data_IF_640361837529
#
_entry.id   IF_640361837529
#
_cell.length_a   1.000
_cell.length_b   1.000
_cell.length_c   1.000
_cell.angle_alpha   90.00
_cell.angle_beta   90.00
_cell.angle_gamma   90.00
#
_symmetry.space_group_name_H-M   'P 1'
#
loop_
_entity.id
_entity.type
_entity.pdbx_description
1 polymer ?
#
# COMPACT_ATOMS: atom_id res chain seq x y z
N UNK A 1 10.52 15.09 1.46
CA UNK A 1 11.82 14.86 0.60
C UNK A 1 11.59 15.74 -0.19
N UNK A 2 12.90 16.30 -1.26
CA UNK A 2 12.88 16.70 -2.08
C UNK A 2 11.93 16.20 -3.40
N UNK A 3 11.47 17.24 -4.17
CA UNK A 3 10.63 16.72 -5.31
C UNK A 3 11.40 15.89 -6.48
N UNK A 4 12.55 15.81 -6.51
CA UNK A 4 13.20 14.62 -7.50
C UNK A 4 13.54 13.05 -6.56
N UNK A 5 13.84 13.51 -5.50
CA UNK A 5 13.94 12.11 -4.53
C UNK A 5 12.17 11.82 -4.72
N UNK A 6 11.19 12.38 -4.45
CA UNK A 6 9.88 11.75 -4.45
C UNK A 6 9.85 11.34 -5.91
N UNK A 7 9.62 11.69 -6.94
CA UNK A 7 9.33 10.97 -8.21
C UNK A 7 9.91 9.81 -8.27
N UNK A 8 11.74 9.98 -7.72
CA UNK A 8 12.08 8.52 -8.16
C UNK A 8 11.96 7.21 -7.07
N UNK A 9 11.18 7.49 -5.88
CA UNK A 9 10.51 6.74 -4.84
C UNK A 9 9.48 6.13 -5.67
N UNK A 10 8.14 6.96 -5.79
CA UNK A 10 7.20 6.84 -6.31
C UNK A 10 7.33 5.90 -7.75
N UNK A 11 8.17 6.24 -8.88
CA UNK A 11 8.75 5.41 -9.67
C UNK A 11 9.38 3.81 -9.60
N UNK A 12 10.18 3.78 -8.45
CA UNK A 12 10.56 2.66 -8.25
C UNK A 12 9.50 1.89 -7.07
N UNK A 13 8.47 2.24 -6.98
CA UNK A 13 7.27 1.61 -6.05
C UNK A 13 6.72 0.65 -7.38
N UNK A 14 6.27 1.66 -8.32
CA UNK A 14 5.47 1.51 -9.23
C UNK A 14 6.33 0.20 -10.27
N UNK A 15 7.36 0.33 -10.45
CA UNK A 15 8.41 -1.07 -10.86
C UNK A 15 8.37 -1.85 -10.12
N UNK A 16 8.18 -2.11 -9.16
CA UNK A 16 7.86 -3.42 -8.35
C UNK A 16 7.02 -3.89 -8.26
N UNK A 17 5.94 -2.75 -8.63
CA UNK A 17 4.45 -3.78 -9.27
C UNK A 17 4.30 -4.12 -10.60
N UNK A 18 5.27 -4.12 -11.43
CA UNK A 18 5.60 -4.62 -12.59
C UNK A 18 4.59 -3.51 -13.34
N UNK A 19 4.41 -2.25 -13.02
CA UNK A 19 3.67 -1.38 -14.20
C UNK A 19 4.69 -1.36 -15.13
N UNK A 20 3.57 -0.81 -16.42
CA UNK A 20 3.82 -1.01 -17.64
C UNK A 20 4.45 0.64 -17.44
N UNK A 21 5.82 1.39 -17.72
CA UNK A 21 6.51 2.58 -17.71
C UNK A 21 5.44 2.70 -19.29
N UNK A 22 5.54 2.17 -20.02
CA UNK A 22 4.76 3.01 -21.60
C UNK A 22 3.48 3.23 -21.47
N UNK A 23 3.04 2.93 -20.41
CA UNK A 23 1.15 3.22 -20.70
C UNK A 23 1.42 4.47 -19.92
N UNK A 24 -0.09 5.08 -20.47
CA UNK A 24 -0.99 6.93 -19.99
C UNK A 24 -1.21 6.56 -18.48
N UNK A 25 -1.78 5.23 -17.89
CA UNK A 25 -1.91 5.25 -16.65
C UNK A 25 -0.82 5.38 -15.71
N UNK A 26 0.54 4.95 -16.06
CA UNK A 26 1.69 5.03 -15.26
C UNK A 26 1.81 6.38 -14.77
N UNK A 27 2.00 7.30 -16.04
CA UNK A 27 2.30 8.39 -16.13
C UNK A 27 1.23 9.37 -15.05
N UNK A 28 -0.21 9.09 -14.91
CA UNK A 28 -1.32 9.56 -14.14
C UNK A 28 -1.18 9.31 -13.06
N UNK A 29 -0.60 8.14 -12.77
CA UNK A 29 -0.43 7.20 -11.46
C UNK A 29 0.75 8.28 -10.64
N UNK A 30 1.89 8.35 -11.04
CA UNK A 30 2.81 9.43 -10.98
C UNK A 30 2.50 10.52 -10.62
N UNK A 31 1.91 11.14 -11.59
CA UNK A 31 1.67 12.98 -11.54
C UNK A 31 -0.27 12.78 -10.02
N UNK A 32 -0.70 11.97 -10.20
CA UNK A 32 -1.58 11.97 -8.94
C UNK A 32 -1.41 11.69 -7.88
N UNK A 33 -0.15 10.93 -7.42
CA UNK A 33 0.79 11.11 -6.41
C UNK A 33 1.47 12.46 -5.93
N UNK A 34 2.00 12.79 -6.87
CA UNK A 34 2.55 14.28 -6.57
C UNK A 34 1.15 15.23 -5.87
N UNK A 35 0.18 15.11 -6.95
CA UNK A 35 -1.04 16.08 -6.61
C UNK A 35 -1.30 15.60 -5.02
N UNK A 36 -1.51 14.35 -4.97
CA UNK A 36 -2.28 13.68 -3.15
C UNK A 36 -1.02 14.68 -2.17
N UNK A 37 0.17 14.53 -2.73
CA UNK A 37 1.02 14.66 -1.60
C UNK A 37 0.94 16.34 -1.41
N UNK A 38 0.77 17.15 -2.22
CA UNK A 38 0.34 18.23 -2.29
C UNK A 38 -0.87 18.73 -1.26
N UNK A 39 -1.46 17.86 -1.75
CA UNK A 39 -3.02 17.92 -1.12
C UNK A 39 -3.88 16.82 -0.84
N UNK A 40 -3.95 16.32 0.45
CA UNK A 40 -4.04 14.64 0.42
C UNK A 40 -5.69 14.53 0.42
N UNK A 41 -7.04 15.56 0.27
CA UNK A 41 -8.25 15.89 0.09
C UNK A 41 -8.38 15.17 -0.93
N UNK A 42 -7.76 15.60 -2.04
CA UNK A 42 -7.58 14.86 -3.76
C UNK A 42 -8.09 13.85 -3.72
N UNK A 43 -7.17 12.79 -2.77
CA UNK A 43 -7.76 11.21 -3.02
C UNK A 43 -9.09 11.22 -2.34
N UNK A 44 -9.74 11.88 -1.68
CA UNK A 44 -11.19 11.44 -0.96
C UNK A 44 -12.25 12.10 -2.06
N UNK A 45 -11.76 13.09 -3.30
CA UNK A 45 -12.36 13.90 -4.24
C UNK A 45 -12.01 13.25 -5.50
N UNK A 46 -11.64 11.83 -5.67
CA UNK A 46 -11.36 11.90 -6.87
C UNK A 46 -11.63 11.95 -8.43
N UNK A 47 -13.17 12.00 -8.54
CA UNK A 47 -13.42 12.26 -10.03
C UNK A 47 -13.58 14.01 -9.82
N UNK A 48 -13.86 14.62 -8.89
CA UNK A 48 -14.03 16.14 -8.84
C UNK A 48 -12.77 17.07 -8.78
N UNK A 49 -11.62 16.39 -8.37
CA UNK A 49 -10.39 16.94 -8.19
C UNK A 49 -9.18 16.30 -8.62
N UNK A 50 -8.45 14.93 -8.46
CA UNK A 50 -7.77 14.57 -8.38
C UNK A 50 -7.39 14.09 -10.38
N UNK A 51 -8.64 13.32 -10.96
CA UNK A 51 -8.65 13.56 -11.87
C UNK A 51 -9.08 14.82 -13.08
N UNK A 52 -9.54 15.43 -12.31
CA UNK A 52 -9.60 16.64 -13.20
C UNK A 52 -8.43 17.55 -13.40
N UNK A 53 -7.90 17.98 -12.45
CA UNK A 53 -6.08 18.07 -12.06
C UNK A 53 -5.50 17.03 -13.49
N UNK A 54 -5.60 15.99 -13.53
CA UNK A 54 -4.51 15.18 -13.99
C UNK A 54 -5.01 15.29 -15.56
N UNK A 55 -6.29 15.54 -15.72
CA UNK A 55 -6.89 15.63 -16.94
C UNK A 55 -6.41 16.99 -17.89
N UNK A 56 -6.43 18.35 -17.14
CA UNK A 56 -5.69 19.19 -17.36
C UNK A 56 -4.44 19.67 -17.82
N UNK A 57 -3.59 18.89 -16.56
CA UNK A 57 -2.11 18.47 -17.08
C UNK A 57 -1.94 17.74 -18.90
N UNK A 58 -2.41 16.27 -18.63
CA UNK A 58 -2.29 16.13 -20.33
C UNK A 58 -3.36 16.13 -20.86
N UNK A 59 -4.17 17.32 -21.35
CA UNK A 59 -5.08 18.01 -22.17
C UNK A 59 -5.83 16.56 -23.18
N UNK A 60 -6.25 16.02 -21.63
CA UNK A 60 -7.68 14.89 -22.03
C UNK A 60 -8.49 15.14 -20.81
N UNK A 61 -9.18 14.23 -20.72
CA UNK A 61 -10.72 13.90 -20.54
C UNK A 61 -10.39 13.23 -18.97
N UNK A 62 -11.32 13.56 -17.53
CA UNK A 62 -11.44 12.93 -16.71
C UNK A 62 -12.03 11.26 -16.93
N UNK A 63 -12.88 11.00 -17.84
CA UNK A 63 -13.00 9.66 -18.13
C UNK A 63 -11.87 9.02 -18.88
N UNK A 64 -11.17 9.43 -19.77
CA UNK A 64 -9.62 8.84 -19.92
C UNK A 64 -8.61 8.43 -19.16
N UNK A 65 -8.62 9.67 -18.20
CA UNK A 65 -7.83 9.60 -16.57
C UNK A 65 -8.18 8.03 -16.02
N UNK A 66 -9.54 8.53 -15.72
CA UNK A 66 -9.95 7.01 -14.78
C UNK A 66 -9.55 5.32 -15.33
N UNK A 67 -10.09 5.88 -16.91
CA UNK A 67 -9.97 4.47 -18.02
C UNK A 67 -8.60 4.04 -17.81
N UNK A 68 -7.62 4.98 -17.97
CA UNK A 68 -6.48 4.37 -18.17
C UNK A 68 -5.64 4.10 -16.67
N UNK A 69 -5.77 4.55 -15.61
CA UNK A 69 -5.42 4.48 -14.35
C UNK A 69 -5.90 2.89 -14.06
N UNK A 70 -7.37 2.38 -14.67
CA UNK A 70 -7.59 1.66 -13.71
C UNK A 70 -7.20 0.44 -14.65
N UNK A 71 -6.92 0.57 -15.87
CA UNK A 71 -6.56 -0.22 -16.87
C UNK A 71 -5.09 -0.80 -16.07
N UNK A 72 -4.03 0.18 -15.74
CA UNK A 72 -2.85 -0.22 -15.04
C UNK A 72 -3.01 -0.97 -13.85
N UNK A 73 -3.88 -0.89 -13.08
CA UNK A 73 -4.53 -1.09 -11.78
C UNK A 73 -4.97 -2.98 -12.22
N UNK A 74 -5.77 -3.15 -13.42
CA UNK A 74 -5.92 -4.37 -13.99
C UNK A 74 -4.74 -5.03 -14.18
N UNK A 75 -3.70 -4.63 -14.81
CA UNK A 75 -2.67 -4.94 -15.35
C UNK A 75 -1.89 -5.24 -14.26
N UNK A 76 -1.52 -4.68 -13.22
CA UNK A 76 -1.15 -5.36 -11.92
C UNK A 76 -1.35 -6.31 -11.50
N UNK A 77 -2.66 -6.33 -11.58
CA UNK A 77 -3.58 -7.39 -10.39
C UNK A 77 -3.68 -8.15 -11.29
N UNK A 78 -2.66 -9.24 -11.01
CA UNK A 78 -2.52 -10.62 -11.54
C UNK A 78 -2.63 -11.34 -10.76
N UNK A 79 -3.21 -12.82 -10.35
CA UNK A 79 -2.51 -13.70 -9.65
C UNK A 79 -1.31 -14.17 -8.77
N UNK A 80 -0.32 -14.24 -9.90
CA UNK A 80 1.06 -13.86 -9.99
C UNK A 80 1.73 -12.71 -8.88
N UNK A 81 1.10 -11.67 -8.94
CA UNK A 81 1.39 -10.63 -8.38
C UNK A 81 0.57 -10.00 -6.93
N UNK A 82 0.01 -10.94 -6.56
CA UNK A 82 -0.67 -10.65 -5.22
C UNK A 82 0.00 -10.85 -4.36
N UNK A 83 1.04 -11.46 -4.13
CA UNK A 83 1.99 -11.63 -2.66
C UNK A 83 2.69 -10.38 -2.81
N UNK A 84 3.16 -10.11 -3.62
CA UNK A 84 4.19 -8.31 -4.00
C UNK A 84 3.03 -7.18 -3.57
N UNK A 85 1.86 -7.44 -4.17
CA UNK A 85 0.52 -6.63 -3.83
C UNK A 85 0.34 -6.34 -1.97
N UNK A 86 0.23 -7.01 -1.53
CA UNK A 86 0.27 -7.54 -0.03
C UNK A 86 1.53 -6.93 0.62
N UNK A 87 2.40 -7.27 0.61
CA UNK A 87 3.75 -7.04 1.02
C UNK A 87 4.05 -5.41 0.81
N UNK A 88 4.04 -5.02 -0.51
CA UNK A 88 4.50 -3.38 -0.80
C UNK A 88 2.96 -2.43 -0.10
N UNK A 89 1.78 -3.05 0.22
CA UNK A 89 0.66 -2.15 0.42
C UNK A 89 1.04 -2.80 2.35
N UNK A 90 0.88 -3.48 3.18
CA UNK A 90 1.28 -4.35 4.15
C UNK A 90 -0.60 -4.61 4.64
N UNK A 91 -0.92 -5.14 3.50
CA UNK A 91 -2.40 -5.63 3.62
C UNK A 91 -2.24 -6.99 3.96
N UNK A 92 -2.76 -7.88 4.53
CA UNK A 92 -2.92 -9.84 4.97
C UNK A 92 -3.83 -9.67 3.68
N UNK A 93 -4.12 -10.80 2.65
CA UNK A 93 -5.32 -11.19 2.36
C UNK A 93 -6.01 -10.38 1.38
N UNK A 94 -5.37 -10.02 0.54
CA UNK A 94 -6.00 -8.84 -0.91
C UNK A 94 -6.56 -10.05 -1.99
N UNK A 95 -8.03 -10.17 -1.34
CA UNK A 95 -8.84 -10.85 -2.65
C UNK A 95 -9.75 -10.15 -3.63
N UNK A 96 -9.80 -8.97 -3.62
CA UNK A 96 -10.22 -7.87 -4.58
C UNK A 96 -9.23 -7.14 -4.59
N UNK A 97 -9.53 -6.96 -5.92
CA UNK A 97 -8.75 -6.01 -6.97
C UNK A 97 -9.09 -4.71 -6.14
N UNK A 98 -8.30 -3.57 -6.03
CA UNK A 98 -8.18 -2.70 -5.84
C UNK A 98 -9.06 -1.58 -6.70
N UNK A 99 -10.24 -0.61 -6.32
CA UNK A 99 -10.45 0.36 -6.63
C UNK A 99 -9.38 1.22 -7.44
N UNK A 100 -9.54 2.45 -8.22
CA UNK A 100 -8.61 3.36 -8.81
C UNK A 100 -8.10 4.24 -7.07
N UNK A 101 -9.27 4.09 -6.28
CA UNK A 101 -8.98 4.94 -5.15
C UNK A 101 -8.22 4.33 -4.01
N UNK A 102 -8.52 3.26 -3.70
CA UNK A 102 -8.01 2.54 -2.93
C UNK A 102 -6.51 2.20 -3.37
N UNK A 103 -6.75 1.79 -4.82
CA UNK A 103 -4.81 1.91 -4.92
C UNK A 103 -3.54 3.06 -4.87
N UNK A 104 -4.26 4.34 -4.79
CA UNK A 104 -3.76 5.79 -4.75
C UNK A 104 -3.65 5.54 -3.11
N UNK A 105 -4.52 5.21 -2.20
CA UNK A 105 -4.65 5.73 -1.37
C UNK A 105 -3.54 4.65 0.01
N UNK A 106 -3.62 3.22 -1.06
CA UNK A 106 -1.93 1.81 -0.51
C UNK A 106 -0.63 2.51 -0.87
N UNK A 107 -1.13 3.13 -2.25
CA UNK A 107 0.35 3.53 -2.60
C UNK A 107 0.69 4.69 -2.00
N UNK A 108 -0.28 5.63 -1.22
CA UNK A 108 0.08 6.79 -0.74
C UNK A 108 0.39 6.21 1.28
N UNK A 109 0.08 5.63 1.74
CA UNK A 109 0.23 5.01 2.71
C UNK A 109 1.58 4.73 2.57
N UNK A 110 1.82 3.42 1.59
CA UNK A 110 3.43 3.10 1.45
C UNK A 110 4.56 3.86 1.51
N UNK A 111 4.41 5.09 0.31
CA UNK A 111 5.32 5.64 0.12
C UNK A 111 6.05 6.84 1.29
N UNK A 112 4.64 7.80 1.70
CA UNK A 112 4.65 8.74 2.55
C UNK A 112 4.49 8.37 4.29
N UNK A 113 3.29 7.43 4.56
CA UNK A 113 3.08 7.04 5.95
C UNK A 113 3.80 6.03 6.26
N UNK A 114 4.84 5.08 5.98
CA UNK A 114 5.33 4.02 6.52
C UNK A 114 6.17 4.49 7.62
N UNK A 115 5.87 5.53 8.68
CA UNK A 115 6.22 5.23 9.72
C UNK A 115 5.56 5.24 10.53
N UNK A 116 4.84 4.74 11.08
CA UNK A 116 3.82 4.06 12.22
C UNK A 116 2.14 3.89 11.33
N UNK A 117 2.20 2.76 10.42
CA UNK A 117 1.10 1.58 10.71
C UNK A 117 1.48 0.56 11.01
N UNK A 118 1.23 0.16 12.31
CA UNK A 118 1.05 -1.22 12.44
C UNK A 118 -0.41 -1.45 11.82
N UNK A 119 -0.84 -2.82 11.45
CA UNK A 119 -1.78 -3.19 10.75
C UNK A 119 -3.40 -2.85 11.83
N UNK A 120 -3.66 -1.90 11.61
CA UNK A 120 -5.11 -1.54 12.64
C UNK A 120 -5.89 -2.85 12.02
N UNK A 121 -6.22 -3.22 13.33
CA UNK A 121 -7.34 -3.97 13.58
C UNK A 121 -7.43 -5.59 13.40
N UNK A 122 -6.18 -6.67 13.93
CA UNK A 122 -6.56 -7.53 14.52
C UNK A 122 -5.58 -7.79 16.24
N UNK A 123 -5.07 -6.58 16.73
CA UNK A 123 -4.90 -6.80 18.53
C UNK A 123 -6.35 -7.00 19.20
N UNK A 124 -6.57 -7.76 19.56
CA UNK A 124 -6.83 -8.57 20.53
C UNK A 124 -7.17 -10.34 20.66
N UNK A 125 -6.46 -11.14 20.04
CA UNK A 125 -6.58 -12.28 21.06
C UNK A 125 -5.16 -13.34 20.88
N UNK A 126 -4.28 -13.02 21.37
CA UNK A 126 -3.30 -13.57 21.51
C UNK A 126 -3.06 -14.32 23.11
N UNK A 127 -4.36 -13.17 23.97
CA UNK A 127 -4.89 -13.50 25.64
C UNK A 127 -5.53 -15.09 25.65
N UNK A 128 -5.73 -15.91 24.49
CA UNK A 128 -6.98 -16.70 24.07
C UNK A 128 -6.25 -17.87 24.22
N UNK A 129 -5.09 -17.98 24.05
CA UNK A 129 -4.35 -19.10 23.10
C UNK A 129 -4.41 -20.17 24.36
N UNK A 130 -4.63 -21.14 24.74
CA UNK A 130 -4.56 -22.36 25.41
C UNK A 130 -3.76 -23.41 25.57
N UNK A 131 -3.04 -23.81 26.06
CA UNK A 131 -1.37 -24.86 25.94
C UNK A 131 -2.70 -26.11 25.38
N UNK A 132 -2.68 -26.70 24.11
CA UNK A 132 -2.80 -27.60 23.71
C UNK A 132 -2.43 -28.89 24.58
N UNK A 133 -1.58 -29.27 25.34
CA UNK A 133 -0.95 -29.91 26.33
C UNK A 133 -1.95 -29.97 27.73
N UNK A 134 -2.10 -28.77 28.29
CA UNK A 134 -2.86 -28.86 29.75
C UNK A 134 -4.09 -28.19 29.36
N UNK A 135 -4.77 -27.58 28.27
CA UNK A 135 -6.18 -26.36 27.92
C UNK A 135 -5.82 -25.23 29.23
N UNK A 136 -4.59 -25.03 29.24
CA UNK A 136 -4.42 -23.67 30.43
C UNK A 136 -3.43 -22.89 30.08
N UNK A 137 -3.37 -21.69 30.81
CA UNK A 137 -2.02 -20.60 30.24
C UNK A 137 -1.23 -21.90 31.38
N UNK A 138 0.29 -22.07 30.40
CA UNK A 138 1.14 -22.12 31.25
C UNK A 138 2.29 -22.03 30.85
N UNK A 139 3.11 -21.62 32.13
CA UNK A 139 4.40 -20.50 31.80
C UNK A 139 5.33 -21.00 30.72
N UNK A 140 5.32 -22.13 30.11
CA UNK A 140 6.00 -22.64 28.84
C UNK A 140 5.26 -22.27 27.73
N UNK A 141 3.69 -22.28 27.54
CA UNK A 141 3.40 -21.50 26.62
C UNK A 141 3.56 -19.70 26.22
N UNK A 142 3.65 -19.39 27.61
CA UNK A 142 3.88 -18.21 27.68
C UNK A 142 5.39 -17.97 27.37
N UNK A 143 6.06 -18.34 27.54
CA UNK A 143 7.74 -18.57 27.37
C UNK A 143 8.24 -18.43 26.02
N UNK A 144 6.97 -19.29 25.14
CA UNK A 144 7.49 -20.14 23.96
C UNK A 144 7.33 -18.75 22.85
N UNK A 145 5.80 -18.40 23.10
CA UNK A 145 5.34 -17.19 22.49
C UNK A 145 6.30 -15.62 22.87
N UNK A 146 6.63 -15.30 24.11
CA UNK A 146 7.52 -14.22 24.27
C UNK A 146 8.87 -14.62 23.58
N UNK A 147 9.23 -15.95 23.27
CA UNK A 147 10.38 -16.31 22.47
C UNK A 147 10.46 -16.06 21.07
N UNK A 148 9.12 -16.43 20.45
CA UNK A 148 8.96 -16.39 19.07
C UNK A 148 8.49 -14.62 19.18
N UNK A 149 7.49 -13.68 19.55
CA UNK A 149 7.73 -12.46 19.71
C UNK A 149 9.20 -11.33 19.44
N UNK A 150 10.08 -12.08 20.27
CA UNK A 150 11.13 -11.84 20.42
C UNK A 150 11.85 -11.64 19.06
N UNK A 151 11.74 -12.96 18.10
CA UNK A 151 12.40 -13.48 16.73
C UNK A 151 11.57 -12.55 15.85
N UNK A 152 10.96 -11.88 16.13
CA UNK A 152 9.79 -11.56 14.81
C UNK A 152 10.83 -9.73 14.97
N UNK A 153 10.82 -9.43 15.79
CA UNK A 153 12.12 -8.07 15.67
C UNK A 153 12.98 -7.73 14.68
N UNK A 154 13.22 -7.21 14.05
CA UNK A 154 14.06 -6.70 12.54
C UNK A 154 15.21 -6.28 13.70
N UNK A 155 16.46 -6.53 14.33
CA UNK A 155 17.83 -5.91 14.73
C UNK A 155 17.99 -4.60 13.85
N UNK A 156 17.41 -3.70 14.25
CA UNK A 156 17.98 -2.26 13.88
C UNK A 156 18.91 -2.05 15.37
N UNK A 157 20.41 -2.36 15.41
CA UNK A 157 21.15 -1.64 15.64
C UNK A 157 21.38 -0.06 15.74
N UNK A 158 21.27 0.65 16.17
CA UNK A 158 21.68 2.24 15.56
C UNK A 158 22.78 2.74 16.73
N UNK A 159 24.00 2.92 15.73
CA UNK A 159 25.13 3.82 16.59
C UNK A 159 24.96 5.31 16.24
#
# INVERSE_FOLDING_TARGET
MNHNTLVIEIKSTLDKLIAARTSLGYDYIVYGLLLINEDQTRVSNITKALYIDIAAHYETSWSCVEKNIRNTVNAIWTSENKTILEMIFNRTYMDKKPTNKEFFEYLYDFIFLSQETAPTQSEENVSSILCPVCNNKCQVLESMLSFVAKRLQPDCTHV
#
